data_IF_606456586913
#
_entry.id   IF_606456586913
#
_cell.length_a   1.000
_cell.length_b   1.000
_cell.length_c   1.000
_cell.angle_alpha   90.00
_cell.angle_beta   90.00
_cell.angle_gamma   90.00
#
_symmetry.space_group_name_H-M   'P 1'
#
loop_
_entity.id
_entity.type
_entity.pdbx_description
1 polymer ?
#
# COMPACT_ATOMS: atom_id res chain seq x y z
N UNK A 1 4.22 13.55 -9.40
CA UNK A 1 4.31 11.93 -9.71
C UNK A 1 5.28 11.85 -8.25
N UNK A 2 4.88 11.22 -7.00
CA UNK A 2 5.58 10.44 -6.04
C UNK A 2 5.59 9.12 -5.96
N UNK A 3 6.48 8.79 -6.10
CA UNK A 3 7.07 7.44 -6.19
C UNK A 3 7.37 6.88 -4.86
N UNK A 4 7.44 8.13 -3.64
CA UNK A 4 7.44 7.99 -2.26
C UNK A 4 6.11 8.45 -1.98
N UNK A 5 5.93 8.42 -0.83
CA UNK A 5 4.95 8.72 0.14
C UNK A 5 4.70 8.41 1.55
N UNK A 6 4.57 9.45 2.57
CA UNK A 6 4.66 9.16 4.04
C UNK A 6 3.08 8.81 4.01
N UNK A 7 2.52 8.19 5.47
CA UNK A 7 0.99 7.84 5.63
C UNK A 7 1.58 7.51 6.81
N UNK A 8 0.65 8.10 7.77
CA UNK A 8 0.03 7.93 9.01
C UNK A 8 -1.37 6.97 9.24
N UNK A 9 -0.49 5.74 9.53
CA UNK A 9 -1.86 4.80 10.00
C UNK A 9 -2.65 4.86 11.51
N UNK A 10 -3.91 4.62 11.80
CA UNK A 10 -3.86 4.70 12.92
C UNK A 10 -5.82 3.71 12.70
N UNK A 11 -5.31 2.33 13.26
CA UNK A 11 -6.59 1.33 13.74
C UNK A 11 -7.15 1.86 14.88
N UNK A 12 -8.41 0.84 14.72
CA UNK A 12 -9.19 1.38 15.26
C UNK A 12 -9.10 1.02 17.28
N UNK A 13 -9.25 1.53 17.84
CA UNK A 13 -9.38 0.88 19.52
C UNK A 13 -10.67 -0.11 19.92
N UNK A 14 -10.38 -1.25 20.25
CA UNK A 14 -11.48 -2.21 20.73
C UNK A 14 -12.53 -1.18 21.73
N UNK A 15 -13.47 -1.39 21.78
CA UNK A 15 -14.59 -1.18 22.33
C UNK A 15 -14.59 -2.07 23.64
N UNK A 16 -15.29 -1.07 24.63
CA UNK A 16 -14.93 -1.27 26.44
C UNK A 16 -15.85 -2.66 26.62
N UNK A 17 -15.55 -3.19 27.35
CA UNK A 17 -16.82 -4.10 28.10
C UNK A 17 -17.79 -3.60 29.21
N UNK A 18 -18.23 -4.28 29.41
CA UNK A 18 -19.79 -3.27 30.35
C UNK A 18 -19.65 -4.22 31.38
N UNK A 19 -20.49 -3.58 32.48
CA UNK A 19 -20.89 -4.00 33.82
C UNK A 19 -22.38 -4.14 33.80
N UNK A 20 -23.04 -5.17 33.52
CA UNK A 20 -24.34 -5.09 33.66
C UNK A 20 -24.83 -6.92 34.36
N UNK A 21 -26.30 -6.58 34.85
CA UNK A 21 -26.67 -7.16 35.69
C UNK A 21 -28.31 -7.50 34.96
N UNK A 22 -28.65 -8.67 34.91
CA UNK A 22 -30.34 -9.29 34.36
C UNK A 22 -31.21 -8.70 35.67
N UNK A 23 -32.18 -7.53 35.02
CA UNK A 23 -33.20 -7.51 36.08
C UNK A 23 -34.75 -7.98 35.25
N UNK A 24 -35.24 -8.61 36.05
CA UNK A 24 -36.84 -9.48 35.80
C UNK A 24 -37.20 -8.43 36.47
N UNK A 25 -38.61 -7.96 36.57
CA UNK A 25 -39.51 -7.25 37.34
C UNK A 25 -39.89 -8.43 38.81
N UNK A 26 -39.83 -8.12 40.13
CA UNK A 26 -39.93 -9.15 41.39
C UNK A 26 -39.47 -10.07 41.34
N UNK A 27 -37.96 -10.36 41.03
CA UNK A 27 -37.24 -11.38 41.02
C UNK A 27 -35.88 -10.66 41.50
N UNK A 28 -35.17 -10.91 42.56
CA UNK A 28 -33.80 -10.35 42.81
C UNK A 28 -32.58 -10.57 41.80
N UNK A 29 -31.68 -9.30 41.79
CA UNK A 29 -30.52 -9.29 40.36
C UNK A 29 -30.26 -10.60 40.18
N UNK A 30 -30.67 -11.30 39.00
CA UNK A 30 -30.06 -12.17 38.17
C UNK A 30 -28.57 -12.01 37.70
N UNK A 31 -27.79 -13.36 37.81
CA UNK A 31 -26.13 -13.04 37.32
C UNK A 31 -25.78 -12.19 36.18
N UNK A 32 -24.60 -12.04 36.11
CA UNK A 32 -24.37 -10.98 35.26
C UNK A 32 -24.40 -11.21 33.64
N UNK A 33 -24.81 -9.94 33.09
CA UNK A 33 -25.15 -9.37 32.02
C UNK A 33 -24.68 -8.47 30.84
N UNK A 34 -23.36 -8.43 31.50
CA UNK A 34 -22.55 -7.08 30.59
C UNK A 34 -21.92 -7.94 29.42
N UNK A 35 -21.87 -7.07 28.67
CA UNK A 35 -21.77 -7.53 27.08
C UNK A 35 -20.15 -7.20 26.79
N UNK A 36 -19.31 -7.87 25.82
CA UNK A 36 -18.19 -7.50 25.31
C UNK A 36 -17.79 -6.31 24.82
N UNK A 37 -17.18 -5.43 24.35
CA UNK A 37 -16.95 -4.91 23.93
C UNK A 37 -16.42 -4.87 22.30
N UNK A 38 -16.62 -4.43 21.36
CA UNK A 38 -16.02 -4.78 19.74
C UNK A 38 -14.10 -4.87 19.56
N UNK A 39 -14.12 -5.82 18.41
CA UNK A 39 -12.22 -5.36 18.08
C UNK A 39 -12.65 -3.85 17.13
N UNK A 40 -11.59 -3.45 17.11
CA UNK A 40 -11.39 -2.05 16.53
C UNK A 40 -11.06 -2.42 15.01
N UNK A 41 -11.53 -1.78 14.23
CA UNK A 41 -11.05 -1.79 12.15
C UNK A 41 -9.88 -1.71 12.52
N UNK A 42 -9.13 -2.84 11.62
CA UNK A 42 -7.74 -2.91 11.05
C UNK A 42 -7.64 -2.04 9.50
N UNK A 43 -6.64 -1.30 9.17
CA UNK A 43 -6.12 -1.28 8.36
C UNK A 43 -4.89 -1.93 7.38
N UNK A 44 -5.36 -2.18 6.05
CA UNK A 44 -4.72 -3.07 5.03
C UNK A 44 -4.32 -2.41 4.19
N UNK A 45 -3.29 -2.24 3.36
CA UNK A 45 -2.84 -1.94 1.81
C UNK A 45 -3.37 -2.73 1.15
N UNK A 46 -4.11 -2.42 -0.05
CA UNK A 46 -4.66 -3.46 -0.59
C UNK A 46 -4.14 -2.60 -1.81
N UNK A 47 -3.54 -3.43 -3.19
CA UNK A 47 -2.91 -3.39 -4.49
C UNK A 47 -4.10 -3.58 -5.78
N UNK A 48 -4.26 -2.13 -6.07
CA UNK A 48 -5.35 -1.89 -6.82
C UNK A 48 -4.65 -1.25 -8.40
N UNK A 49 -4.49 -2.24 -9.63
CA UNK A 49 -4.15 -2.25 -10.41
C UNK A 49 -4.63 -0.82 -11.32
N UNK A 50 -5.74 -0.10 -10.91
CA UNK A 50 -6.11 0.88 -11.43
C UNK A 50 -5.49 2.30 -11.32
N UNK A 51 -4.60 1.81 -10.29
CA UNK A 51 -3.54 3.17 -9.68
C UNK A 51 -1.84 2.66 -10.10
N UNK A 52 -0.97 3.69 -10.69
CA UNK A 52 -0.62 4.04 -11.12
C UNK A 52 0.67 4.88 -10.44
N UNK A 53 0.36 5.73 -9.57
CA UNK A 53 0.82 6.69 -8.80
C UNK A 53 1.05 6.61 -7.05
N UNK A 54 1.60 6.75 -6.26
CA UNK A 54 1.04 6.86 -4.20
C UNK A 54 0.47 8.49 -4.60
N UNK A 55 -0.51 8.37 -4.00
CA UNK A 55 -1.24 9.23 -3.31
C UNK A 55 -0.29 10.45 -1.70
N UNK A 56 0.29 11.56 -2.48
CA UNK A 56 0.52 12.70 -1.60
C UNK A 56 -0.52 13.05 0.12
N UNK A 57 -0.10 12.82 1.52
CA UNK A 57 -1.07 12.75 1.91
C UNK A 57 -2.10 11.65 2.34
N UNK A 58 -2.25 11.32 3.33
CA UNK A 58 -3.97 11.23 4.41
C UNK A 58 -3.46 10.27 5.17
N UNK A 59 -3.83 10.94 6.65
CA UNK A 59 -4.24 10.65 7.88
C UNK A 59 -5.03 9.16 7.49
N UNK A 60 -4.82 7.91 7.89
CA UNK A 60 -6.15 7.03 7.67
C UNK A 60 -6.58 6.34 8.71
N UNK A 61 -7.52 6.87 9.20
CA UNK A 61 -7.98 6.11 10.62
C UNK A 61 -8.96 5.10 10.57
N UNK A 62 -9.29 3.99 10.89
CA UNK A 62 -9.95 3.04 11.08
C UNK A 62 -10.71 3.34 12.41
N UNK A 63 -12.44 2.69 12.42
CA UNK A 63 -13.32 2.86 13.26
C UNK A 63 -13.10 2.27 14.51
N UNK A 64 -13.50 2.41 15.61
CA UNK A 64 -13.51 2.43 16.91
C UNK A 64 -14.50 1.04 16.76
N UNK A 65 -14.06 -0.54 17.78
CA UNK A 65 -15.49 -1.21 18.40
C UNK A 65 -16.09 -0.78 19.29
N UNK A 66 -17.05 -1.08 19.37
CA UNK A 66 -18.51 -0.59 19.99
C UNK A 66 -18.50 -1.20 21.29
N UNK A 67 -18.72 -0.65 22.47
CA UNK A 67 -19.02 -0.90 23.93
C UNK A 67 -20.20 -1.80 23.79
N UNK A 68 -19.50 -2.68 25.19
CA UNK A 68 -20.70 -4.24 25.22
C UNK A 68 -21.92 -3.42 25.65
N UNK A 69 -22.83 -3.38 24.82
CA UNK A 69 -24.67 -3.07 26.15
C UNK A 69 -25.67 -4.73 24.79
N UNK A 70 -24.98 -5.58 24.26
CA UNK A 70 -25.79 -6.37 24.32
C UNK A 70 -25.15 -7.77 23.12
N UNK A 71 -24.93 -7.27 21.96
CA UNK A 71 -24.40 -7.50 20.68
C UNK A 71 -23.39 -6.89 20.37
N UNK A 72 -21.92 -7.99 20.65
CA UNK A 72 -20.33 -7.14 20.65
C UNK A 72 -20.25 -7.01 19.13
N UNK A 73 -20.20 -5.69 18.76
CA UNK A 73 -20.62 -5.27 17.07
C UNK A 73 -18.69 -4.39 17.16
N UNK A 74 -18.29 -5.36 16.32
CA UNK A 74 -17.26 -4.70 16.00
C UNK A 74 -17.25 -3.54 15.12
N UNK A 75 -15.77 -2.45 15.40
CA UNK A 75 -15.75 -1.64 14.16
C UNK A 75 -15.20 -2.12 12.81
N UNK A 76 -15.38 -0.82 11.43
CA UNK A 76 -15.60 -1.12 10.56
C UNK A 76 -13.65 -0.78 10.17
N UNK A 77 -13.65 -1.65 9.33
CA UNK A 77 -11.60 -0.97 8.74
C UNK A 77 -11.59 0.13 8.05
N UNK A 78 -10.68 0.67 8.68
CA UNK A 78 -10.91 2.39 8.40
C UNK A 78 -10.69 3.05 6.65
N UNK A 79 -11.24 2.24 5.77
CA UNK A 79 -11.05 2.20 4.14
C UNK A 79 -9.72 1.83 4.29
N UNK A 80 -9.60 0.67 3.47
CA UNK A 80 -8.36 0.11 2.46
C UNK A 80 -7.54 1.23 2.22
N UNK A 81 -6.60 1.27 1.94
CA UNK A 81 -5.27 2.06 1.55
C UNK A 81 -5.05 1.42 0.00
N UNK A 82 -5.61 1.98 -0.78
CA UNK A 82 -5.60 1.51 -1.95
C UNK A 82 -3.78 2.02 -2.83
N UNK A 83 -3.18 1.05 -3.05
CA UNK A 83 -1.78 1.55 -3.77
C UNK A 83 -1.84 0.74 -5.11
N UNK A 84 -0.52 1.01 -5.89
CA UNK A 84 -0.02 0.55 -6.80
C UNK A 84 0.42 -0.86 -6.86
N UNK A 85 0.73 -1.89 -7.74
CA UNK A 85 1.55 -3.01 -7.75
C UNK A 85 2.75 -2.46 -7.56
N UNK A 86 3.38 -3.39 -6.95
CA UNK A 86 5.38 -3.19 -6.21
C UNK A 86 5.38 -2.35 -5.44
N UNK A 87 4.82 -1.62 -4.82
CA UNK A 87 4.46 -0.45 -3.03
C UNK A 87 5.04 -1.34 -2.48
N UNK A 88 6.48 -0.73 -1.76
CA UNK A 88 7.56 -1.30 -0.83
C UNK A 88 7.15 -0.38 0.46
N UNK A 89 7.17 -0.72 1.74
CA UNK A 89 6.30 -0.75 3.05
C UNK A 89 7.28 -0.81 3.53
N UNK A 90 7.92 0.50 4.26
CA UNK A 90 8.81 0.80 5.47
C UNK A 90 8.23 1.21 6.50
N UNK A 91 8.78 1.01 7.92
CA UNK A 91 8.90 2.16 9.06
C UNK A 91 9.10 3.24 8.69
N UNK A 92 8.90 4.70 9.43
CA UNK A 92 9.46 5.64 8.86
C UNK A 92 10.84 5.67 9.99
N UNK A 93 10.88 5.37 11.19
CA UNK A 93 11.40 5.58 12.21
C UNK A 93 12.88 4.35 11.97
N UNK A 94 12.87 3.65 11.34
CA UNK A 94 14.30 2.45 11.36
C UNK A 94 14.55 1.94 10.43
N UNK A 95 13.31 2.73 8.60
CA UNK A 95 13.69 2.27 7.64
C UNK A 95 13.34 0.66 7.32
N UNK A 96 13.15 -0.34 8.84
CA UNK A 96 13.14 -1.50 8.34
C UNK A 96 11.79 -2.02 7.65
N UNK A 97 11.67 -2.88 6.97
CA UNK A 97 11.27 -3.41 5.71
C UNK A 97 9.93 -4.01 6.53
N UNK A 98 8.47 -3.66 5.67
CA UNK A 98 7.09 -4.15 6.61
C UNK A 98 7.09 -4.64 5.67
N UNK A 99 7.07 -4.97 4.83
CA UNK A 99 6.45 -5.68 3.28
C UNK A 99 6.48 -5.20 1.83
N UNK A 100 5.94 -5.80 0.75
CA UNK A 100 5.64 -5.38 -0.16
C UNK A 100 4.24 -6.33 -0.90
N UNK A 101 3.58 -5.05 -1.15
CA UNK A 101 2.04 -5.50 -2.79
C UNK A 101 2.92 -5.76 -4.46
N UNK A 102 2.42 -6.65 -4.59
CA UNK A 102 3.16 -6.61 -5.95
C UNK A 102 1.96 -7.07 -6.72
N UNK A 103 1.44 -7.72 -6.70
CA UNK A 103 -0.08 -8.18 -7.38
C UNK A 103 -1.31 -7.41 -7.00
N UNK A 104 -2.12 -6.80 -8.19
CA UNK A 104 -3.51 -6.69 -8.03
C UNK A 104 -4.50 -7.44 -6.98
N UNK A 105 -5.11 -7.38 -5.79
CA UNK A 105 -5.78 -8.25 -4.94
C UNK A 105 -4.48 -8.69 -4.26
N UNK A 106 -3.31 -8.10 -3.61
CA UNK A 106 -2.63 -8.33 -3.07
C UNK A 106 -2.81 -7.22 -1.63
N UNK A 107 -3.26 -8.18 -0.28
CA UNK A 107 -3.66 -6.73 0.67
C UNK A 107 -1.88 -7.30 2.08
N UNK A 108 -2.32 -5.95 2.39
CA UNK A 108 -1.36 -6.41 3.99
C UNK A 108 -1.86 -5.43 4.72
N UNK A 109 -1.74 -6.33 6.12
CA UNK A 109 -2.06 -5.73 7.17
C UNK A 109 -1.58 -4.06 7.71
N UNK A 110 -1.51 -3.37 7.69
CA UNK A 110 -0.21 -2.53 8.25
C UNK A 110 -0.71 -1.70 9.88
N UNK A 111 -1.91 -2.06 10.04
CA UNK A 111 -1.69 -1.39 11.75
C UNK A 111 -3.06 -2.34 11.81
N UNK A 112 -3.28 -3.30 12.90
CA UNK A 112 -4.09 -4.00 13.85
C UNK A 112 -4.87 -2.97 14.84
N UNK A 113 -6.28 -3.75 14.57
CA UNK A 113 -7.29 -2.86 15.62
C UNK A 113 -7.32 -3.26 16.76
N UNK A 114 -7.48 -2.69 17.67
CA UNK A 114 -7.69 -3.21 19.22
C UNK A 114 -8.14 -4.27 19.79
N UNK A 115 -8.08 -4.84 20.03
CA UNK A 115 -9.45 -6.29 20.99
C UNK A 115 -10.29 -5.32 21.81
N UNK A 116 -11.56 -6.16 21.53
CA UNK A 116 -12.83 -5.23 22.61
C UNK A 116 -12.54 -5.83 23.72
N UNK A 117 -12.70 -5.22 24.87
CA UNK A 117 -12.66 -5.55 26.40
C UNK A 117 -14.17 -6.50 26.62
N UNK A 118 -13.58 -7.07 27.63
CA UNK A 118 -14.67 -8.80 27.92
C UNK A 118 -15.80 -7.86 29.20
N UNK A 119 -16.45 -7.97 28.94
CA UNK A 119 -17.83 -7.85 30.25
C UNK A 119 -17.74 -8.47 30.61
N UNK A 120 -18.67 -7.92 32.02
CA UNK A 120 -18.94 -8.90 33.47
C UNK A 120 -18.95 -10.48 33.51
N UNK A 121 -19.86 -10.80 32.43
CA UNK A 121 -20.70 -11.60 32.25
C UNK A 121 -19.13 -13.08 31.67
N UNK A 122 -18.17 -12.70 31.26
CA UNK A 122 -17.14 -13.34 30.45
C UNK A 122 -15.96 -14.05 31.97
N UNK A 123 -16.23 -12.92 33.39
CA UNK A 123 -15.78 -13.36 34.40
C UNK A 123 -16.18 -14.45 35.43
N UNK A 124 -17.93 -14.54 35.15
CA UNK A 124 -18.38 -15.40 35.73
C UNK A 124 -17.59 -16.50 36.16
N UNK A 125 -17.28 -17.44 37.69
CA UNK A 125 -16.72 -17.79 38.20
C UNK A 125 -17.59 -18.57 38.88
N UNK A 126 -16.98 -20.40 39.31
CA UNK A 126 -18.31 -21.18 40.44
C UNK A 126 -18.10 -20.03 42.24
N UNK A 127 -16.59 -19.12 42.12
CA UNK A 127 -16.66 -18.64 43.75
C UNK A 127 -16.87 -17.32 43.41
N UNK A 128 -17.30 -16.88 41.72
CA UNK A 128 -17.72 -15.34 41.83
C UNK A 128 -18.91 -15.50 40.74
N UNK A 129 -20.17 -15.72 40.97
CA UNK A 129 -21.10 -15.61 40.47
C UNK A 129 -21.83 -14.01 39.78
N UNK A 130 -21.68 -12.98 40.78
CA UNK A 130 -21.56 -11.54 40.42
C UNK A 130 -20.85 -10.58 40.50
N UNK A 131 -19.89 -11.04 39.13
CA UNK A 131 -18.26 -10.50 39.21
C UNK A 131 -18.77 -8.82 38.50
N UNK A 132 -17.89 -7.89 39.37
CA UNK A 132 -18.55 -6.52 39.34
C UNK A 132 -17.11 -5.54 38.00
N UNK A 133 -16.37 -6.66 38.11
CA UNK A 133 -15.00 -5.96 36.85
C UNK A 133 -15.29 -5.86 34.86
N UNK A 134 -14.84 -5.50 34.66
CA UNK A 134 -14.98 -5.43 33.33
C UNK A 134 -13.57 -4.77 32.30
N UNK A 135 -13.03 -5.57 31.35
CA UNK A 135 -12.24 -5.18 30.80
C UNK A 135 -12.27 -3.75 29.84
N UNK A 136 -11.16 -2.94 29.90
CA UNK A 136 -11.48 -1.76 28.51
C UNK A 136 -10.91 -2.59 27.39
N UNK A 137 -11.33 -1.75 26.29
CA UNK A 137 -10.32 -2.32 24.66
C UNK A 137 -9.40 -1.75 24.99
N UNK A 138 -8.60 -2.50 23.94
CA UNK A 138 -6.98 -1.90 23.86
C UNK A 138 -7.26 -1.26 22.87
N UNK A 139 -5.86 -0.18 23.12
CA UNK A 139 -5.89 0.61 21.54
C UNK A 139 -5.33 -0.21 20.57
N UNK A 140 -5.60 0.44 19.12
CA UNK A 140 -5.14 0.24 17.90
C UNK A 140 -3.91 0.85 17.62
N UNK A 141 -3.04 0.02 17.07
CA UNK A 141 -1.76 0.04 16.07
C UNK A 141 -1.52 1.36 15.80
N UNK A 142 -0.78 2.12 15.98
CA UNK A 142 -0.39 3.27 15.07
C UNK A 142 0.73 3.60 15.04
N UNK A 143 1.30 4.29 13.44
CA UNK A 143 2.89 4.19 12.99
C UNK A 143 2.69 4.90 11.70
N UNK A 144 3.97 5.83 11.46
CA UNK A 144 3.94 6.35 10.33
C UNK A 144 4.79 5.38 9.69
N UNK A 145 4.55 5.41 8.44
CA UNK A 145 5.17 3.99 7.30
C UNK A 145 5.48 5.37 6.14
N UNK A 146 6.74 5.03 5.01
CA UNK A 146 6.82 5.58 4.01
C UNK A 146 6.62 4.16 3.22
N UNK A 147 6.04 4.80 2.29
CA UNK A 147 5.63 3.79 1.09
C UNK A 147 6.66 4.09 -0.26
N UNK A 148 7.45 3.18 -1.11
CA UNK A 148 8.34 3.41 -2.10
C UNK A 148 7.65 2.61 -3.15
N UNK A 149 7.73 2.94 -4.25
CA UNK A 149 6.78 2.48 -5.39
C UNK A 149 8.23 1.52 -6.42
N UNK A 150 8.04 0.47 -6.21
CA UNK A 150 9.29 -0.24 -6.92
C UNK A 150 9.45 -0.68 -8.59
N UNK A 151 7.83 0.07 -9.24
CA UNK A 151 7.48 -0.41 -10.82
C UNK A 151 8.88 0.89 -11.24
N UNK A 152 9.43 0.61 -12.46
CA UNK A 152 10.02 1.24 -13.25
C UNK A 152 9.17 1.99 -14.37
N UNK A 153 8.29 1.67 -15.14
CA UNK A 153 7.60 1.77 -16.31
C UNK A 153 6.90 1.28 -16.57
N UNK A 154 5.00 1.99 -17.13
CA UNK A 154 4.07 1.42 -17.85
C UNK A 154 4.66 0.92 -19.32
N UNK A 155 5.87 2.09 -19.86
CA UNK A 155 5.95 1.87 -21.17
C UNK A 155 7.65 2.15 -21.36
N UNK A 156 8.16 1.52 -22.22
CA UNK A 156 9.79 1.46 -22.21
C UNK A 156 9.72 1.97 -23.48
N UNK A 157 10.76 3.43 -23.81
CA UNK A 157 11.04 3.47 -24.89
C UNK A 157 12.25 3.03 -25.41
N UNK A 158 12.31 2.19 -26.91
CA UNK A 158 13.49 1.41 -27.37
C UNK A 158 14.11 1.98 -28.35
N UNK A 159 15.25 1.83 -28.76
CA UNK A 159 15.67 2.36 -30.25
C UNK A 159 17.19 3.05 -29.82
N UNK A 160 17.69 2.81 -31.19
CA UNK A 160 19.02 3.11 -30.71
C UNK A 160 19.50 4.58 -30.47
N UNK A 161 20.83 5.10 -29.86
CA UNK A 161 21.39 6.36 -29.57
C UNK A 161 20.97 7.32 -30.40
N UNK A 162 20.61 8.26 -29.45
CA UNK A 162 20.00 9.41 -30.49
C UNK A 162 19.07 9.47 -31.20
N UNK A 163 18.04 8.32 -31.38
CA UNK A 163 16.78 8.15 -32.19
C UNK A 163 16.00 9.06 -31.65
N UNK A 164 15.70 9.79 -30.69
CA UNK A 164 14.98 11.02 -29.77
C UNK A 164 14.28 10.30 -28.99
N UNK A 165 14.44 9.39 -28.07
CA UNK A 165 13.85 8.71 -27.24
C UNK A 165 13.70 10.22 -25.92
N UNK A 166 14.76 10.42 -25.89
CA UNK A 166 14.50 11.38 -24.54
C UNK A 166 14.09 12.31 -24.69
N UNK A 167 14.03 13.24 -26.02
CA UNK A 167 13.16 14.06 -26.18
C UNK A 167 11.48 13.80 -26.50
N UNK A 168 11.67 12.67 -27.19
CA UNK A 168 9.79 11.93 -26.64
C UNK A 168 9.64 11.97 -25.81
N UNK A 169 9.95 11.25 -24.79
CA UNK A 169 9.97 11.41 -23.01
C UNK A 169 9.25 12.60 -22.87
N UNK A 170 10.42 13.57 -23.06
CA UNK A 170 10.10 15.22 -22.52
C UNK A 170 9.09 15.78 -23.20
N UNK A 171 8.72 15.46 -24.14
CA UNK A 171 7.13 16.08 -24.97
C UNK A 171 5.96 15.11 -24.42
N UNK A 172 6.19 13.86 -24.45
CA UNK A 172 4.53 13.09 -24.06
C UNK A 172 4.42 13.67 -22.19
N UNK A 173 5.44 13.80 -21.91
CA UNK A 173 5.21 14.05 -19.97
C UNK A 173 5.50 15.46 -19.86
N UNK A 174 4.29 15.72 -19.38
CA UNK A 174 3.76 17.48 -18.85
C UNK A 174 5.20 17.54 -17.36
N UNK A 175 6.12 16.63 -17.24
CA UNK A 175 6.90 16.98 -15.93
C UNK A 175 8.18 16.80 -16.51
N UNK A 176 9.02 17.60 -15.81
CA UNK A 176 10.52 17.12 -15.96
C UNK A 176 10.94 15.80 -15.66
N UNK A 177 11.65 15.24 -16.82
CA UNK A 177 11.78 13.96 -16.46
C UNK A 177 12.52 13.84 -15.01
N UNK A 178 12.75 12.91 -14.22
CA UNK A 178 13.56 12.22 -12.63
C UNK A 178 14.38 11.54 -13.41
N UNK A 179 15.60 11.96 -13.08
CA UNK A 179 16.79 10.99 -12.55
C UNK A 179 16.28 9.79 -11.42
N UNK A 180 16.21 8.72 -11.83
CA UNK A 180 15.55 7.64 -11.11
C UNK A 180 16.78 6.82 -10.14
N UNK A 181 17.57 6.81 -9.11
CA UNK A 181 18.72 5.94 -8.88
C UNK A 181 18.63 4.29 -8.60
N UNK A 182 18.52 3.41 -9.01
CA UNK A 182 18.11 1.69 -9.06
C UNK A 182 19.49 1.21 -8.83
N UNK A 183 19.45 0.51 -7.67
CA UNK A 183 20.42 -0.25 -7.14
C UNK A 183 20.89 -1.14 -7.89
N UNK A 184 20.72 -1.42 -8.94
CA UNK A 184 20.86 -2.60 -10.40
C UNK A 184 21.03 -1.93 -11.22
N UNK A 185 20.99 -0.24 -11.80
CA UNK A 185 20.84 -0.10 -12.88
C UNK A 185 22.38 0.71 -13.57
N UNK A 186 23.01 0.61 -14.11
CA UNK A 186 24.53 1.18 -14.27
C UNK A 186 24.61 2.79 -14.97
N UNK A 187 23.70 2.92 -15.75
CA UNK A 187 22.78 3.92 -16.30
C UNK A 187 21.51 3.98 -15.39
N UNK A 188 21.65 5.85 -14.90
CA UNK A 188 20.35 5.71 -14.27
C UNK A 188 18.75 6.25 -15.67
N UNK A 189 17.97 5.64 -15.88
CA UNK A 189 16.71 5.48 -16.42
C UNK A 189 16.02 6.66 -16.36
N UNK A 190 15.57 7.37 -17.38
CA UNK A 190 15.07 9.06 -17.23
C UNK A 190 13.03 8.42 -17.09
N UNK A 191 12.72 8.91 -15.92
CA UNK A 191 11.11 8.16 -16.22
C UNK A 191 10.77 10.10 -16.00
N UNK A 192 9.25 9.68 -17.01
CA UNK A 192 8.24 10.76 -17.11
C UNK A 192 6.66 10.07 -16.50
N UNK A 193 5.78 10.58 -16.43
CA UNK A 193 4.63 10.39 -16.53
C UNK A 193 3.51 11.39 -17.87
N UNK A 194 2.61 10.55 -18.13
CA UNK A 194 2.13 10.89 -18.83
C UNK A 194 0.52 10.76 -18.75
N UNK A 195 0.14 11.74 -19.25
CA UNK A 195 -1.87 11.11 -18.88
C UNK A 195 -2.53 11.44 -20.42
N UNK A 196 -2.82 10.20 -20.83
CA UNK A 196 -3.55 10.15 -22.17
C UNK A 196 -5.21 10.38 -21.69
N UNK A 197 -5.25 10.51 -20.80
CA UNK A 197 -7.13 10.95 -20.25
C UNK A 197 -6.85 11.74 -18.93
N UNK A 198 -8.39 12.30 -18.30
CA UNK A 198 -8.25 12.41 -17.20
C UNK A 198 -8.78 11.19 -16.22
N UNK A 199 -8.66 10.17 -16.38
CA UNK A 199 -8.58 8.49 -15.92
C UNK A 199 -7.87 7.77 -16.21
N UNK A 200 -6.35 7.84 -16.96
CA UNK A 200 -5.20 7.57 -17.48
C UNK A 200 -3.94 8.01 -17.07
N UNK A 201 -2.99 7.46 -16.52
CA UNK A 201 -2.08 7.49 -16.59
C UNK A 201 -1.15 7.08 -16.37
N UNK A 202 0.03 7.23 -17.70
CA UNK A 202 0.88 5.84 -17.21
C UNK A 202 2.73 6.74 -17.44
N UNK A 203 3.43 5.77 -16.98
CA UNK A 203 4.72 6.11 -16.15
C UNK A 203 5.45 5.04 -17.47
N UNK A 204 6.75 6.66 -18.19
CA UNK A 204 7.08 6.12 -19.31
C UNK A 204 8.34 6.29 -18.82
N UNK A 205 9.46 4.91 -19.25
CA UNK A 205 10.97 5.04 -19.34
C UNK A 205 11.36 5.27 -19.88
N UNK A 206 12.44 6.18 -20.73
CA UNK A 206 13.35 6.21 -21.47
C UNK A 206 14.63 4.64 -20.88
N UNK A 207 14.28 4.05 -21.82
CA UNK A 207 15.60 2.98 -21.60
C UNK A 207 16.06 3.03 -21.90
N UNK A 208 17.99 3.99 -21.64
CA UNK A 208 19.03 3.72 -22.14
C UNK A 208 19.26 2.44 -22.51
N UNK A 209 19.81 2.65 -24.05
CA UNK A 209 19.55 1.31 -24.76
C UNK A 209 20.05 0.07 -24.31
N UNK A 210 19.24 -1.32 -24.53
CA UNK A 210 20.16 -2.03 -23.70
C UNK A 210 21.20 -2.51 -24.12
N UNK A 211 22.08 -2.50 -23.17
CA UNK A 211 23.42 -2.13 -23.31
C UNK A 211 23.58 -2.59 -24.29
N UNK A 212 24.80 -1.86 -25.09
CA UNK A 212 26.26 -2.60 -25.40
C UNK A 212 27.08 -3.52 -24.94
N UNK A 213 26.77 -4.90 -25.19
CA UNK A 213 27.12 -5.65 -24.66
C UNK A 213 25.74 -6.33 -23.38
N UNK A 214 24.66 -6.29 -23.35
CA UNK A 214 23.66 -6.43 -22.22
C UNK A 214 23.43 -7.90 -22.34
N UNK A 215 23.88 -9.02 -23.52
CA UNK A 215 23.85 -9.80 -23.76
C UNK A 215 25.26 -10.85 -23.15
N UNK A 216 26.02 -10.26 -22.63
CA UNK A 216 27.73 -10.60 -22.50
C UNK A 216 27.48 -11.09 -20.94
N UNK A 217 26.65 -10.81 -20.15
CA UNK A 217 26.63 -12.30 -19.08
C UNK A 217 27.30 -11.46 -17.92
N UNK A 218 27.20 -10.46 -17.75
CA UNK A 218 28.13 -9.79 -16.30
C UNK A 218 27.58 -9.44 -15.67
N UNK A 219 25.84 -10.22 -15.26
CA UNK A 219 25.32 -10.11 -14.26
C UNK A 219 24.08 -9.02 -14.07
N UNK A 220 24.70 -7.49 -14.32
CA UNK A 220 24.05 -7.06 -14.75
C UNK A 220 22.75 -6.29 -15.65
N UNK A 221 23.00 -7.20 -16.86
CA UNK A 221 21.77 -7.19 -17.95
C UNK A 221 20.77 -8.10 -17.46
N UNK A 222 20.63 -8.85 -16.94
CA UNK A 222 19.60 -9.93 -16.52
C UNK A 222 18.53 -9.55 -15.27
N UNK A 223 19.46 -8.25 -14.44
CA UNK A 223 18.59 -7.61 -14.03
C UNK A 223 17.95 -6.69 -14.52
N UNK A 224 18.43 -5.46 -15.17
CA UNK A 224 18.14 -5.02 -16.17
C UNK A 224 16.75 -5.39 -16.98
N UNK A 225 16.93 -5.93 -17.88
CA UNK A 225 15.63 -7.01 -18.62
C UNK A 225 15.05 -7.59 -17.84
N UNK A 226 14.71 -8.36 -16.23
CA UNK A 226 13.99 -8.30 -15.29
C UNK A 226 13.04 -6.85 -14.99
N UNK A 227 13.52 -5.99 -15.29
CA UNK A 227 12.88 -4.69 -15.00
C UNK A 227 11.93 -4.28 -16.48
N UNK A 228 12.73 -4.49 -17.62
CA UNK A 228 12.04 -4.17 -18.97
C UNK A 228 10.65 -4.86 -19.15
N UNK A 229 11.23 -6.43 -18.53
CA UNK A 229 9.66 -7.35 -18.31
C UNK A 229 8.38 -6.62 -17.71
N UNK A 230 8.70 -5.85 -16.77
CA UNK A 230 7.27 -5.23 -16.10
C UNK A 230 6.78 -3.88 -17.34
N UNK A 231 7.32 -3.63 -18.14
CA UNK A 231 6.75 -2.63 -18.82
C UNK A 231 5.71 -3.29 -19.58
N UNK A 232 4.89 -3.14 -19.85
CA UNK A 232 3.74 -3.88 -20.31
C UNK A 232 3.29 -3.44 -21.63
N UNK A 233 4.51 -2.63 -21.55
CA UNK A 233 4.13 -1.90 -23.62
C UNK A 233 5.75 -1.36 -23.54
N UNK A 234 6.10 -2.22 -24.78
CA UNK A 234 7.97 -0.86 -25.50
C UNK A 234 7.28 -0.55 -26.69
N UNK A 235 7.91 0.92 -26.64
CA UNK A 235 7.81 1.35 -27.59
C UNK A 235 9.32 1.89 -28.62
N UNK A 236 9.35 1.32 -29.52
CA UNK A 236 10.45 1.30 -30.77
C UNK A 236 10.70 2.62 -31.17
N UNK A 237 11.54 3.41 -30.67
CA UNK A 237 11.40 4.78 -31.59
C UNK A 237 12.55 4.41 -32.44
N UNK A 238 12.10 4.85 -33.73
CA UNK A 238 12.93 5.11 -35.17
C UNK A 238 12.95 6.25 -35.68
N UNK A 239 14.21 7.13 -35.48
CA UNK A 239 14.68 8.22 -36.61
C UNK A 239 13.93 8.21 -38.12
N UNK A 240 13.21 8.60 -38.71
CA UNK A 240 12.85 8.84 -39.96
C UNK A 240 13.55 9.06 -41.19
N UNK A 241 14.78 10.00 -40.45
CA UNK A 241 15.67 11.16 -41.25
C UNK A 241 17.08 10.33 -41.51
N UNK A 242 17.27 8.89 -41.08
CA UNK A 242 18.34 8.16 -41.45
C UNK A 242 18.37 7.69 -42.51
N UNK A 243 19.34 7.15 -43.34
CA UNK A 243 19.09 6.63 -44.45
C UNK A 243 18.88 5.09 -44.42
N UNK A 244 18.89 4.71 -43.44
CA UNK A 244 18.23 3.45 -43.33
C UNK A 244 17.65 2.99 -41.82
N UNK A 245 16.11 3.50 -41.91
CA UNK A 245 15.78 3.86 -40.48
C UNK A 245 15.54 2.30 -39.45
N UNK A 246 15.44 1.58 -40.49
CA UNK A 246 15.02 -0.02 -40.02
C UNK A 246 15.99 -0.92 -40.18
N UNK A 247 16.91 -1.10 -40.87
CA UNK A 247 18.69 -1.37 -40.74
C UNK A 247 19.18 -1.41 -39.76
N UNK A 248 19.06 0.16 -39.00
CA UNK A 248 20.04 0.60 -37.85
C UNK A 248 19.23 0.31 -36.59
N UNK A 249 19.40 -0.75 -36.35
CA UNK A 249 18.91 -1.24 -34.98
C UNK A 249 19.59 -1.72 -34.21
#
# INVERSE_FOLDING_TARGET
>A
FFDRARIWVQAGDGGNGCVAFRREKDKPKMGPAGGNGGRGGSIHLVCDEGLNMLKQEVHFRATGGQNGMGKARHGESGGDVRVPPGTVVRQDEDDALVGEVLRHGDSMRVARGGRGGRGNAAFKTARDTTPRLAEQGEPGGQRWLKLELKLLADVGLVGVPNAGKSSLLAAATNAKPKIAPYAFTTVTPNLGAARPSLQASLVLADIPGLLEGAHEGKGLGRAFLRHIERCRLLLHVVDGTRPDPLGDF
#
